data_IF_156688017542
#
_entry.id   IF_156688017542
#
_cell.length_a   1.000
_cell.length_b   1.000
_cell.length_c   1.000
_cell.angle_alpha   90.00
_cell.angle_beta   90.00
_cell.angle_gamma   90.00
#
_symmetry.space_group_name_H-M   'P 1'
#
loop_
_entity.id
_entity.type
_entity.pdbx_description
1 polymer ?
#
# COMPACT_ATOMS: atom_id res chain seq x y z
N UNK A 1 -23.86 3.00 10.49
CA UNK A 1 -22.69 2.37 10.57
C UNK A 1 -22.02 3.76 10.65
N UNK A 2 -21.49 4.18 11.98
CA UNK A 2 -20.93 5.71 12.31
C UNK A 2 -19.40 5.07 12.00
N UNK A 3 -19.00 5.27 11.56
CA UNK A 3 -17.29 5.37 11.16
C UNK A 3 -16.34 6.20 11.65
N UNK A 4 -15.19 5.99 12.79
CA UNK A 4 -14.50 6.33 13.44
C UNK A 4 -13.81 7.56 12.72
N UNK A 5 -13.36 8.85 13.69
CA UNK A 5 -13.25 10.30 12.73
C UNK A 5 -12.03 9.62 11.88
N UNK A 6 -11.19 9.36 12.38
CA UNK A 6 -9.54 8.33 11.71
C UNK A 6 -10.03 7.98 10.35
N UNK A 7 -10.93 7.09 10.14
CA UNK A 7 -10.88 6.75 9.06
C UNK A 7 -12.01 7.79 7.82
N UNK A 8 -12.49 8.60 8.60
CA UNK A 8 -13.31 9.50 7.65
C UNK A 8 -12.08 9.87 7.55
N UNK A 9 -10.88 10.59 7.48
CA UNK A 9 -9.89 11.43 7.67
C UNK A 9 -9.05 10.81 6.30
N UNK A 10 -8.71 9.37 6.69
CA UNK A 10 -7.54 8.37 6.05
C UNK A 10 -8.60 8.86 4.69
N UNK A 11 -10.14 8.23 4.28
CA UNK A 11 -10.78 8.26 3.62
C UNK A 11 -11.14 9.67 2.56
N UNK A 12 -11.14 10.51 3.31
CA UNK A 12 -10.98 12.23 2.38
C UNK A 12 -9.55 12.31 2.10
N UNK A 13 -8.47 12.24 2.76
CA UNK A 13 -7.34 12.12 2.26
C UNK A 13 -6.75 11.57 1.19
N UNK A 14 -7.72 10.37 0.80
CA UNK A 14 -7.52 9.17 -0.29
C UNK A 14 -8.21 10.04 -1.67
N UNK A 15 -9.61 10.77 -1.07
CA UNK A 15 -10.52 11.54 -2.16
C UNK A 15 -9.93 12.75 -2.31
N UNK A 16 -8.91 13.50 -1.78
CA UNK A 16 -8.12 14.51 -2.52
C UNK A 16 -6.95 14.11 -3.35
N UNK A 17 -6.24 12.99 -2.64
CA UNK A 17 -5.10 12.30 -3.55
C UNK A 17 -5.70 11.59 -5.31
N UNK A 18 -6.98 11.35 -5.25
CA UNK A 18 -7.62 11.11 -6.54
C UNK A 18 -7.96 12.56 -7.10
N UNK A 19 -8.39 13.27 -6.74
CA UNK A 19 -8.93 14.64 -7.24
C UNK A 19 -7.38 15.27 -7.91
N UNK A 20 -6.46 15.49 -6.97
CA UNK A 20 -5.05 15.97 -6.99
C UNK A 20 -4.81 15.09 -8.24
N UNK A 21 -4.68 14.12 -8.46
CA UNK A 21 -4.08 13.01 -9.76
C UNK A 21 -4.71 13.19 -11.04
N UNK A 22 -6.24 13.41 -11.03
CA UNK A 22 -7.05 14.01 -11.86
C UNK A 22 -7.31 15.78 -12.43
N UNK A 23 -6.71 16.51 -10.93
CA UNK A 23 -6.83 17.58 -11.70
C UNK A 23 -5.21 18.56 -12.27
N UNK A 24 -4.37 17.34 -11.80
CA UNK A 24 -2.55 17.88 -12.01
C UNK A 24 -2.47 17.26 -13.71
N UNK A 25 -3.48 15.91 -14.17
CA UNK A 25 -3.45 15.57 -15.49
C UNK A 25 -4.17 16.67 -16.87
N UNK A 26 -5.01 17.25 -16.27
CA UNK A 26 -5.84 18.28 -16.89
C UNK A 26 -5.14 19.77 -17.14
N UNK A 27 -4.27 20.41 -15.90
CA UNK A 27 -3.55 21.31 -16.10
C UNK A 27 -2.43 21.04 -16.32
N UNK A 28 -1.93 19.62 -17.34
CA UNK A 28 -1.00 20.05 -18.72
C UNK A 28 0.94 19.65 -17.59
N UNK A 29 0.62 19.59 -16.31
CA UNK A 29 1.66 19.45 -15.35
C UNK A 29 3.23 18.68 -16.31
N UNK A 30 2.77 18.11 -16.76
CA UNK A 30 3.48 16.86 -17.55
C UNK A 30 3.09 16.82 -18.73
N UNK A 31 3.17 17.77 -19.66
CA UNK A 31 2.71 17.83 -21.04
C UNK A 31 3.24 16.91 -21.65
N UNK A 32 4.36 16.01 -22.16
CA UNK A 32 4.39 14.70 -22.57
C UNK A 32 3.65 13.33 -22.51
N UNK A 33 3.56 13.58 -20.94
CA UNK A 33 2.91 12.63 -20.28
C UNK A 33 2.19 12.68 -19.51
N UNK A 34 0.95 13.00 -20.07
CA UNK A 34 -0.14 13.66 -19.33
C UNK A 34 -0.98 12.85 -18.15
N UNK A 35 -0.94 11.66 -18.18
CA UNK A 35 -1.66 10.77 -17.25
C UNK A 35 -0.34 10.31 -15.94
N UNK A 36 0.64 10.45 -16.23
CA UNK A 36 1.63 10.45 -15.13
C UNK A 36 1.24 11.08 -13.41
N UNK A 37 0.83 12.04 -13.69
CA UNK A 37 0.19 12.68 -11.98
C UNK A 37 -1.09 12.01 -11.57
N UNK A 38 -1.77 11.15 -13.02
CA UNK A 38 -2.87 10.06 -12.19
C UNK A 38 -2.56 9.16 -11.87
N UNK A 39 -1.52 8.42 -12.71
CA UNK A 39 -1.20 6.93 -12.56
C UNK A 39 -0.21 6.92 -11.28
N UNK A 40 0.40 8.03 -10.20
CA UNK A 40 1.58 7.89 -8.86
C UNK A 40 0.18 8.61 -7.97
N UNK A 41 -0.79 8.90 -7.81
CA UNK A 41 -1.63 9.86 -6.95
C UNK A 41 -2.82 8.76 -6.98
N UNK A 42 -3.44 7.71 -7.21
CA UNK A 42 -4.26 7.53 -8.05
C UNK A 42 -4.23 5.75 -6.93
N UNK A 43 -2.94 5.29 -7.08
CA UNK A 43 -2.95 3.96 -6.48
C UNK A 43 -2.66 4.30 -4.68
N UNK A 44 -1.96 5.43 -4.22
CA UNK A 44 -2.15 6.17 -3.04
C UNK A 44 -3.75 6.61 -2.50
N UNK A 45 -4.46 7.06 -3.39
CA UNK A 45 -5.61 7.60 -3.24
C UNK A 45 -6.70 6.29 -2.90
N UNK A 46 -6.81 5.34 -3.63
CA UNK A 46 -7.10 3.94 -3.48
C UNK A 46 -6.81 3.26 -2.46
N UNK A 47 -5.83 3.27 -2.17
CA UNK A 47 -5.64 2.57 -0.45
C UNK A 47 -5.72 3.33 0.44
N UNK A 48 -5.74 4.86 0.07
CA UNK A 48 -5.88 5.27 1.28
C UNK A 48 -7.75 5.53 1.98
N UNK A 49 -8.78 5.40 0.60
CA UNK A 49 -9.85 4.65 0.91
C UNK A 49 -10.35 3.33 0.93
N UNK A 50 -9.73 2.23 0.56
CA UNK A 50 -9.82 1.20 0.56
C UNK A 50 -9.56 0.19 2.42
N UNK A 51 -8.63 1.06 2.58
CA UNK A 51 -7.91 0.23 3.65
C UNK A 51 -8.55 0.63 4.86
N UNK A 52 -9.47 1.96 5.42
CA UNK A 52 -10.41 2.41 6.48
C UNK A 52 -12.03 1.88 6.00
N UNK A 53 -11.93 1.60 4.82
CA UNK A 53 -13.39 1.41 4.55
C UNK A 53 -13.00 -0.27 5.02
N UNK A 54 -12.65 -1.70 4.42
CA UNK A 54 -12.12 -2.85 4.98
C UNK A 54 -12.01 -2.87 6.78
N UNK A 55 -11.17 -1.64 7.19
CA UNK A 55 -11.20 -1.89 8.55
C UNK A 55 -12.24 -1.42 9.38
N UNK A 56 -13.18 -0.45 8.63
CA UNK A 56 -14.55 -0.26 9.47
C UNK A 56 -15.53 -1.64 9.46
N UNK A 57 -15.77 -2.05 8.26
CA UNK A 57 -16.65 -3.43 8.06
C UNK A 57 -15.98 -3.91 8.64
N UNK A 58 -14.73 -4.60 9.32
CA UNK A 58 -14.24 -5.72 9.43
C UNK A 58 -13.96 -5.63 11.13
N UNK A 59 -13.95 -4.07 11.71
CA UNK A 59 -13.23 -4.18 13.13
C UNK A 59 -14.61 -2.97 13.82
N UNK A 60 -15.52 -3.47 13.43
CA UNK A 60 -16.81 -2.21 13.99
C UNK A 60 -16.51 -1.23 14.90
N UNK A 61 -17.26 -1.52 15.67
CA UNK A 61 -17.07 -0.70 17.06
C UNK A 61 -16.01 -1.43 18.78
N UNK A 62 -15.60 -2.24 18.29
CA UNK A 62 -14.54 -3.24 19.19
C UNK A 62 -13.16 -2.43 19.45
N UNK A 63 -13.06 -2.39 20.87
CA UNK A 63 -11.68 -2.16 21.17
C UNK A 63 -10.21 -1.73 20.78
N UNK A 64 -10.32 -0.46 20.03
CA UNK A 64 -9.59 -0.48 18.85
C UNK A 64 -7.96 -0.84 18.69
N UNK A 65 -7.92 -1.38 19.98
CA UNK A 65 -6.13 -1.70 19.24
C UNK A 65 -6.09 -2.54 21.40
N UNK A 66 -6.00 -4.06 21.00
CA UNK A 66 -5.12 -4.95 21.85
C UNK A 66 -4.02 -5.19 21.67
N UNK A 67 -3.34 -5.16 22.31
CA UNK A 67 -2.02 -5.32 21.96
C UNK A 67 -1.92 -6.61 20.71
N UNK A 68 -2.73 -7.66 20.70
CA UNK A 68 -2.41 -8.43 19.98
C UNK A 68 -2.63 -8.05 18.38
N UNK A 69 -2.82 -6.98 17.79
CA UNK A 69 -3.45 -6.49 16.37
C UNK A 69 -2.24 -5.80 16.44
N UNK A 70 -1.58 -5.06 17.23
CA UNK A 70 -0.46 -4.36 17.15
C UNK A 70 0.50 -5.30 17.22
N UNK A 71 0.98 -5.90 17.58
CA UNK A 71 1.86 -7.60 17.03
C UNK A 71 1.47 -8.62 16.06
N UNK A 72 0.52 -8.29 15.53
CA UNK A 72 0.11 -9.21 13.99
C UNK A 72 0.39 -7.79 12.78
N UNK A 73 0.19 -6.92 12.97
CA UNK A 73 0.40 -5.60 11.99
C UNK A 73 2.03 -5.49 12.25
N UNK A 74 2.43 -5.52 13.19
CA UNK A 74 4.14 -4.95 13.59
C UNK A 74 4.89 -6.63 12.59
N UNK A 75 4.97 -7.94 13.03
CA UNK A 75 4.88 -8.87 12.18
C UNK A 75 4.92 -9.49 11.41
N UNK A 76 3.83 -8.91 10.53
CA UNK A 76 3.42 -8.59 8.93
C UNK A 76 4.51 -7.91 8.28
N UNK A 77 4.32 -6.74 8.61
CA UNK A 77 5.36 -5.71 8.42
C UNK A 77 6.50 -6.16 8.49
N UNK A 78 7.50 -7.13 9.64
CA UNK A 78 8.92 -7.26 9.17
C UNK A 78 9.24 -8.06 8.87
N UNK A 79 7.92 -9.60 8.05
CA UNK A 79 8.03 -10.40 7.29
C UNK A 79 7.86 -10.14 5.75
N UNK A 80 7.38 -8.93 5.54
CA UNK A 80 6.98 -8.30 4.18
C UNK A 80 8.31 -7.22 3.83
N UNK A 81 8.87 -6.97 5.12
CA UNK A 81 10.30 -6.15 4.48
C UNK A 81 11.58 -7.14 4.52
N UNK A 82 11.38 -8.14 5.16
CA UNK A 82 12.61 -9.35 4.83
C UNK A 82 12.26 -9.76 2.94
N UNK A 83 10.90 -10.22 2.75
CA UNK A 83 10.66 -10.61 1.57
C UNK A 83 11.04 -9.27 0.49
N UNK A 84 10.79 -8.30 0.60
CA UNK A 84 11.10 -6.72 -0.14
C UNK A 84 12.26 -6.92 -0.28
N UNK A 85 13.18 -6.85 0.45
CA UNK A 85 14.81 -6.93 0.39
C UNK A 85 15.48 -8.22 -0.61
N UNK A 86 14.92 -9.24 0.08
CA UNK A 86 15.03 -10.28 -1.21
C UNK A 86 14.42 -10.31 -2.37
N UNK A 87 13.41 -9.62 -2.68
CA UNK A 87 12.89 -8.89 -4.28
C UNK A 87 14.21 -7.95 -4.73
N UNK A 88 14.43 -7.17 -4.13
CA UNK A 88 15.37 -6.01 -4.75
C UNK A 88 16.50 -6.69 -4.84
N UNK A 89 17.31 -7.14 -3.49
CA UNK A 89 18.57 -7.78 -4.15
C UNK A 89 18.42 -8.89 -5.11
N UNK A 90 17.23 -9.62 -5.68
CA UNK A 90 17.20 -10.63 -6.66
C UNK A 90 17.40 -9.68 -8.11
N UNK A 91 16.36 -8.42 -8.29
CA UNK A 91 16.24 -7.74 -9.48
C UNK A 91 17.68 -6.99 -9.59
N UNK A 92 18.47 -6.54 -8.34
CA UNK A 92 20.14 -6.09 -8.48
C UNK A 92 20.72 -7.15 -8.93
N UNK A 93 21.06 -8.25 -8.81
CA UNK A 93 21.60 -9.28 -9.47
C UNK A 93 21.37 -9.25 -10.48
N UNK A 94 19.97 -9.50 -11.54
CA UNK A 94 19.59 -9.75 -12.61
C UNK A 94 19.44 -8.60 -13.55
N UNK A 95 19.65 -7.38 -13.23
CA UNK A 95 19.94 -6.29 -13.83
C UNK A 95 21.67 -6.03 -13.92
N UNK A 96 22.31 -6.36 -12.95
CA UNK A 96 23.81 -6.40 -13.27
C UNK A 96 24.49 -7.66 -14.12
N UNK A 97 23.82 -8.61 -14.06
CA UNK A 97 23.97 -9.80 -15.14
C UNK A 97 23.34 -9.72 -16.38
N UNK A 98 22.96 -8.61 -16.47
CA UNK A 98 22.00 -8.80 -17.78
C UNK A 98 21.16 -8.83 -18.53
N UNK A 99 20.09 -9.76 -17.11
CA UNK A 99 19.16 -10.97 -17.75
C UNK A 99 17.85 -9.85 -17.96
N UNK A 100 17.61 -8.54 -17.21
CA UNK A 100 17.16 -7.75 -17.59
C UNK A 100 17.25 -6.31 -17.07
N UNK A 101 16.97 -5.26 -17.89
CA UNK A 101 17.35 -4.50 -17.88
C UNK A 101 16.35 -3.56 -17.38
N UNK A 102 16.27 -2.75 -15.81
CA UNK A 102 14.83 -1.92 -14.94
C UNK A 102 15.58 -0.78 -15.00
N UNK A 103 14.80 -0.14 -15.19
CA UNK A 103 14.61 1.98 -14.96
C UNK A 103 14.87 1.52 -13.74
N UNK A 104 15.20 3.16 -13.06
CA UNK A 104 14.87 3.27 -11.55
C UNK A 104 12.92 3.46 -11.14
N UNK A 105 12.15 4.07 -12.09
CA UNK A 105 10.80 3.79 -12.21
C UNK A 105 10.52 2.49 -11.64
N UNK A 106 10.74 1.74 -12.46
CA UNK A 106 10.03 0.60 -12.59
C UNK A 106 10.45 -0.49 -11.55
N UNK A 107 11.59 -0.11 -11.10
CA UNK A 107 12.04 -0.51 -9.56
C UNK A 107 11.74 -0.09 -8.48
N UNK A 108 11.42 1.01 -8.41
CA UNK A 108 10.90 1.76 -7.46
C UNK A 108 9.32 1.35 -7.91
N UNK A 109 8.43 1.50 -8.26
CA UNK A 109 6.95 0.53 -8.34
C UNK A 109 7.23 -1.26 -8.20
N UNK A 110 7.96 -1.36 -8.29
CA UNK A 110 7.86 -2.93 -8.03
C UNK A 110 7.70 -3.42 -6.59
N UNK A 111 9.01 -2.46 -6.06
CA UNK A 111 9.30 -2.75 -4.39
C UNK A 111 8.52 -2.44 -3.90
N UNK A 112 7.51 -0.65 -4.07
CA UNK A 112 6.34 -0.41 -3.23
C UNK A 112 5.30 -1.56 -3.34
N UNK A 113 4.60 -2.08 -4.61
CA UNK A 113 3.96 -3.16 -4.52
C UNK A 113 4.21 -4.19 -3.74
N UNK A 114 5.43 -4.79 -3.93
CA UNK A 114 5.95 -5.86 -2.93
C UNK A 114 5.46 -6.16 -1.90
N UNK A 115 6.22 -4.68 -1.34
CA UNK A 115 6.30 -4.42 0.11
C UNK A 115 4.66 -3.74 0.42
N UNK A 116 3.71 -3.42 -0.23
CA UNK A 116 2.69 -3.33 0.53
C UNK A 116 1.48 -4.48 0.58
N UNK A 117 1.76 -5.31 -1.02
CA UNK A 117 0.88 -6.59 -1.06
C UNK A 117 1.36 -7.64 -0.14
N UNK A 118 2.86 -7.74 -0.21
CA UNK A 118 2.91 -8.57 0.83
C UNK A 118 2.66 -8.18 2.12
N UNK A 119 3.18 -6.98 3.04
CA UNK A 119 2.68 -6.93 3.99
C UNK A 119 1.20 -7.16 4.43
N UNK A 120 -0.09 -7.17 3.75
CA UNK A 120 -1.47 -7.18 3.37
C UNK A 120 -1.92 -9.14 3.61
N UNK A 121 -0.89 -9.91 2.79
CA UNK A 121 -0.59 -11.11 3.05
C UNK A 121 -0.39 -11.78 4.05
N UNK A 122 0.79 -11.13 4.62
CA UNK A 122 1.70 -11.60 6.09
C UNK A 122 0.29 -11.08 7.02
N UNK A 123 -0.14 -10.29 7.25
CA UNK A 123 -0.83 -9.78 8.32
C UNK A 123 -2.03 -10.39 8.44
N UNK A 124 -2.87 -10.79 7.18
CA UNK A 124 -4.29 -11.70 6.96
C UNK A 124 -3.42 -13.09 7.34
N UNK A 125 -2.65 -13.58 6.92
CA UNK A 125 -2.05 -15.02 7.46
C UNK A 125 -1.82 -15.19 8.60
N UNK A 126 -1.29 -13.86 9.50
CA UNK A 126 -0.95 -14.40 11.06
C UNK A 126 -2.15 -13.96 11.59
N UNK A 127 -2.85 -12.66 11.07
CA UNK A 127 -4.74 -13.06 12.09
C UNK A 127 -5.22 -14.18 11.72
N UNK A 128 -5.33 -14.60 10.38
CA UNK A 128 -5.92 -15.83 10.44
C UNK A 128 -5.41 -17.48 11.26
N UNK A 129 -3.93 -17.72 11.85
CA UNK A 129 -3.48 -18.57 12.21
C UNK A 129 -3.52 -18.27 14.05
N UNK A 130 -3.53 -16.75 14.36
CA UNK A 130 -4.03 -16.23 15.69
C UNK A 130 -5.65 -17.12 15.94
N UNK A 131 -6.53 -17.33 15.02
CA UNK A 131 -7.59 -16.93 15.41
C UNK A 131 -8.14 -18.68 15.67
N UNK A 132 -7.20 -19.30 15.12
CA UNK A 132 -7.43 -20.93 15.04
C UNK A 132 -6.43 -21.37 16.79
N UNK A 133 -5.91 -20.93 17.48
CA UNK A 133 -5.82 -21.47 18.43
C UNK A 133 -6.39 -20.71 19.91
#
# INVERSE_FOLDING_TARGET
MRMKERYRVEIAAGVCFLLAGIALTFLEVWPEEPMTPFCYLAPVGLALIMIPLVRSWRYGDEPHKDERTDGISTRGFVYSWHLTVGVMVALFVMDDAGVMTMTVQNTLALTILVATFSALIFQWHISRTEENL
#
